data_IF_129680959418
#
_entry.id   IF_129680959418
#
_cell.length_a   1.000
_cell.length_b   1.000
_cell.length_c   1.000
_cell.angle_alpha   90.00
_cell.angle_beta   90.00
_cell.angle_gamma   90.00
#
_symmetry.space_group_name_H-M   'P 1'
#
loop_
_entity.id
_entity.type
_entity.pdbx_description
1 polymer ?
#
# COMPACT_ATOMS: atom_id res chain seq x y z
N UNK A 1 -0.05 24.62 14.65
CA UNK A 1 0.45 23.42 14.58
C UNK A 1 0.85 23.10 13.47
N UNK A 2 1.81 21.46 13.78
CA UNK A 2 2.15 21.37 12.68
C UNK A 2 1.73 19.51 12.61
N UNK A 3 1.44 19.25 11.16
CA UNK A 3 1.17 17.69 11.50
C UNK A 3 2.59 16.85 10.27
N UNK A 4 2.72 15.66 11.23
CA UNK A 4 3.65 14.90 10.36
C UNK A 4 3.18 13.58 9.44
N UNK A 5 3.12 13.04 8.63
CA UNK A 5 2.70 11.96 7.83
C UNK A 5 3.44 10.55 8.78
N UNK A 6 2.46 10.21 9.21
CA UNK A 6 2.52 8.86 10.33
C UNK A 6 2.80 7.42 9.00
N UNK A 7 1.82 7.52 8.47
CA UNK A 7 1.83 6.43 7.07
C UNK A 7 0.93 7.08 5.91
N UNK A 8 1.37 6.16 5.02
CA UNK A 8 -0.01 6.00 3.64
C UNK A 8 -0.46 4.68 3.72
N UNK A 9 -1.66 5.04 3.79
CA UNK A 9 -2.64 3.59 3.43
C UNK A 9 -2.80 3.14 2.16
N UNK A 10 -2.75 2.11 1.26
CA UNK A 10 -3.14 1.92 0.42
C UNK A 10 -4.01 0.60 0.49
N UNK A 11 -4.88 0.51 -0.58
CA UNK A 11 -5.88 -0.85 -0.08
C UNK A 11 -5.41 -1.37 -1.20
N UNK A 12 -5.54 -2.69 -1.19
CA UNK A 12 -4.81 -3.58 -2.10
C UNK A 12 -6.01 -4.95 -2.51
N UNK A 13 -5.92 -5.01 -3.96
CA UNK A 13 -6.85 -6.41 -3.58
C UNK A 13 -6.61 -8.52 -3.37
N UNK A 14 -4.72 -8.26 -3.03
CA UNK A 14 -4.35 -9.30 -2.72
C UNK A 14 -2.83 -8.83 -2.34
N UNK A 15 -3.19 -8.59 -0.46
CA UNK A 15 -2.51 -8.68 0.22
C UNK A 15 -0.77 -8.95 0.29
N UNK A 16 -0.73 -10.66 -0.11
CA UNK A 16 0.58 -11.17 -0.29
C UNK A 16 1.43 -10.94 -1.56
N UNK A 17 0.21 -10.59 -2.73
CA UNK A 17 1.03 -10.07 -3.92
C UNK A 17 2.44 -8.56 -3.52
N UNK A 18 0.95 -7.42 -3.13
CA UNK A 18 1.36 -6.91 -2.69
C UNK A 18 2.66 -5.99 -1.29
N UNK A 19 2.87 -7.43 -0.70
CA UNK A 19 3.75 -7.10 0.19
C UNK A 19 4.93 -7.93 -0.05
N UNK A 20 4.85 -9.36 -1.01
CA UNK A 20 6.14 -9.54 -2.16
C UNK A 20 6.80 -8.47 -2.91
N UNK A 21 5.90 -7.53 -3.07
CA UNK A 21 6.15 -6.52 -4.19
C UNK A 21 6.64 -5.65 -3.24
N UNK A 22 6.14 -4.82 -1.96
CA UNK A 22 6.78 -3.82 -0.96
C UNK A 22 8.29 -4.51 -0.64
N UNK A 23 8.29 -5.91 -0.27
CA UNK A 23 9.36 -6.26 0.52
C UNK A 23 10.96 -7.10 -0.56
N UNK A 24 9.83 -7.44 -1.41
CA UNK A 24 11.51 -8.44 -2.41
C UNK A 24 11.79 -6.87 -3.69
N UNK A 25 11.16 -6.17 -3.98
CA UNK A 25 11.72 -5.42 -5.05
C UNK A 25 12.16 -3.56 -4.02
N UNK A 26 10.85 -3.39 -3.02
CA UNK A 26 11.02 -2.00 -2.85
C UNK A 26 11.97 -2.41 -1.59
N UNK A 27 12.44 -3.36 -1.00
CA UNK A 27 12.98 -3.49 0.06
C UNK A 27 12.43 -2.60 1.45
N UNK A 28 11.33 -3.14 1.50
CA UNK A 28 10.62 -2.36 2.67
C UNK A 28 10.56 -3.52 3.57
N UNK A 29 10.50 -3.15 5.49
CA UNK A 29 10.51 -4.16 6.23
C UNK A 29 8.94 -4.21 7.03
N UNK A 30 8.27 -5.63 6.97
CA UNK A 30 6.71 -5.88 8.11
C UNK A 30 7.29 -5.48 9.27
N UNK A 31 6.58 -4.12 9.69
CA UNK A 31 6.77 -4.23 11.15
C UNK A 31 5.75 -4.68 11.81
N UNK A 32 4.23 -4.70 11.25
CA UNK A 32 3.16 -5.41 12.12
C UNK A 32 2.26 -5.56 11.02
N UNK A 33 1.20 -6.89 11.11
CA UNK A 33 0.71 -7.44 10.57
C UNK A 33 -0.78 -8.12 11.38
N UNK A 34 -2.07 -7.38 11.19
CA UNK A 34 -3.06 -7.80 12.00
C UNK A 34 -4.41 -8.11 11.66
N UNK A 35 -5.11 -8.97 11.82
CA UNK A 35 -6.66 -9.27 11.71
C UNK A 35 -7.02 -8.47 11.99
N UNK A 36 -7.81 -7.55 11.93
CA UNK A 36 -8.99 -6.27 12.50
C UNK A 36 -10.48 -6.65 12.29
N UNK A 37 -11.27 -7.00 13.24
CA UNK A 37 -12.83 -6.57 12.75
C UNK A 37 -13.26 -5.94 14.21
N UNK A 38 -14.32 -5.88 14.33
CA UNK A 38 -14.90 -5.71 15.35
C UNK A 38 -15.96 -4.32 15.65
N UNK A 39 -16.53 -3.34 16.50
CA UNK A 39 -16.97 -2.18 16.51
C UNK A 39 -16.15 -1.20 16.49
N UNK A 40 -15.32 -1.39 16.86
CA UNK A 40 -14.09 -0.04 16.51
C UNK A 40 -13.32 -0.20 15.40
N UNK A 41 -13.08 -0.73 14.86
CA UNK A 41 -12.74 -0.86 13.43
C UNK A 41 -14.22 -0.64 12.72
N UNK A 42 -15.19 -0.52 12.64
CA UNK A 42 -16.14 -0.37 11.93
C UNK A 42 -16.03 1.18 11.68
N UNK A 43 -16.48 1.43 13.19
CA UNK A 43 -16.40 3.11 13.30
C UNK A 43 -14.73 4.06 12.82
N UNK A 44 -13.82 3.15 13.07
CA UNK A 44 -12.99 4.00 12.45
C UNK A 44 -12.64 3.81 10.62
N UNK A 45 -13.12 2.96 10.26
CA UNK A 45 -13.37 3.39 8.46
C UNK A 45 -14.49 3.52 7.90
N UNK A 46 -15.43 3.39 9.12
CA UNK A 46 -16.69 4.10 8.43
C UNK A 46 -17.64 3.14 7.75
N UNK A 47 -17.22 1.95 7.92
CA UNK A 47 -18.18 0.55 7.41
C UNK A 47 -18.85 -0.12 8.50
N UNK A 48 -19.78 -1.57 8.00
CA UNK A 48 -19.84 -2.09 8.99
C UNK A 48 -19.70 -3.53 8.68
N UNK A 49 -19.63 -4.18 9.81
CA UNK A 49 -19.56 -5.66 9.72
C UNK A 49 -17.40 -5.98 9.35
N UNK A 50 -16.68 -4.86 9.20
CA UNK A 50 -15.27 -5.13 8.49
C UNK A 50 -14.28 -6.11 9.12
N UNK A 51 -14.12 -6.82 7.91
CA UNK A 51 -13.09 -7.67 8.37
C UNK A 51 -11.88 -7.62 7.24
N UNK A 52 -10.05 -7.65 8.23
CA UNK A 52 -9.50 -6.40 7.11
C UNK A 52 -8.21 -6.89 7.87
N UNK A 53 -7.37 -7.21 6.56
CA UNK A 53 -5.99 -7.52 7.24
C UNK A 53 -5.22 -6.72 7.25
N UNK A 54 -3.98 -5.87 7.61
CA UNK A 54 -3.53 -4.46 7.95
C UNK A 54 -2.17 -5.14 7.81
N UNK A 55 -0.86 -4.19 7.22
CA UNK A 55 0.22 -4.61 7.37
C UNK A 55 1.46 -3.06 7.26
N UNK A 56 1.79 -3.18 8.59
CA UNK A 56 2.66 -1.75 8.56
C UNK A 56 3.68 -1.91 7.66
N UNK A 57 4.36 -1.37 6.93
CA UNK A 57 5.48 -1.41 6.26
C UNK A 57 6.51 -0.24 6.84
N UNK A 58 7.78 -0.71 6.90
CA UNK A 58 8.75 0.63 6.88
C UNK A 58 10.41 0.59 6.03
N UNK A 59 10.17 1.93 5.55
CA UNK A 59 11.85 1.86 4.76
C UNK A 59 12.42 1.76 5.33
N UNK A 60 13.51 2.17 4.91
CA UNK A 60 15.09 2.61 5.41
C UNK A 60 15.14 3.87 6.12
N UNK A 61 14.01 4.66 5.76
CA UNK A 61 14.49 6.13 6.06
C UNK A 61 13.30 6.28 7.03
N UNK A 62 12.93 5.27 7.76
CA UNK A 62 11.91 5.00 8.47
C UNK A 62 10.81 5.62 7.96
N UNK A 63 10.29 6.08 6.68
CA UNK A 63 8.89 6.27 6.16
C UNK A 63 7.95 5.02 6.43
N UNK A 64 7.05 4.90 6.65
CA UNK A 64 5.83 4.03 6.56
C UNK A 64 4.31 3.89 5.51
N UNK A 65 4.46 2.81 5.34
CA UNK A 65 3.12 2.24 4.46
C UNK A 65 2.48 1.67 4.96
N UNK A 66 1.31 1.57 4.79
CA UNK A 66 0.07 0.14 5.13
C UNK A 66 -0.79 0.01 4.56
N UNK A 67 -0.35 -1.16 4.17
CA UNK A 67 -1.37 -1.82 3.38
C UNK A 67 -2.15 -2.74 4.08
N UNK A 68 -3.84 -2.67 3.02
CA UNK A 68 -5.08 -3.09 3.96
C UNK A 68 -5.58 -3.87 2.71
N UNK A 69 -6.14 -5.20 3.02
CA UNK A 69 -7.33 -6.02 2.36
C UNK A 69 -8.59 -6.32 3.10
N UNK A 70 -9.19 -5.54 2.70
CA UNK A 70 -10.70 -5.74 3.20
C UNK A 70 -11.21 -7.09 2.77
N UNK A 71 -11.24 -7.96 3.15
CA UNK A 71 -12.13 -9.63 3.30
C UNK A 71 -13.75 -9.17 2.98
N UNK A 72 -14.09 -8.39 3.72
CA UNK A 72 -15.27 -8.05 4.02
C UNK A 72 -16.43 -6.75 3.04
N UNK A 73 -14.68 -6.58 2.52
CA UNK A 73 -15.66 -5.62 1.48
C UNK A 73 -14.77 -5.37 -0.08
N UNK A 74 -14.40 -6.65 -0.61
CA UNK A 74 -13.63 -6.19 -1.91
C UNK A 74 -13.96 -5.53 -2.57
N UNK A 75 -12.67 -4.43 -3.14
CA UNK A 75 -13.05 -3.54 -4.12
C UNK A 75 -12.39 -4.68 -5.49
N UNK A 76 -13.35 -5.04 -6.77
CA UNK A 76 -12.97 -5.68 -7.74
C UNK A 76 -12.61 -4.34 -8.81
N UNK A 77 -13.32 -2.69 -8.65
CA UNK A 77 -13.06 -2.07 -9.49
C UNK A 77 -11.55 -1.25 -9.89
N UNK A 78 -11.44 -1.47 -11.18
CA UNK A 78 -10.40 -1.15 -11.41
C UNK A 78 -10.13 0.97 -11.12
N UNK A 79 -8.65 1.52 -10.68
CA UNK A 79 -9.04 2.59 -11.13
C UNK A 79 -9.35 3.20 -12.34
N UNK A 80 -10.13 4.03 -12.40
CA UNK A 80 -10.27 4.55 -13.60
C UNK A 80 -9.70 5.93 -13.80
N UNK A 81 -9.31 6.95 -13.51
CA UNK A 81 -8.09 8.02 -13.39
C UNK A 81 -6.82 8.07 -13.50
N UNK A 82 -6.37 9.17 -13.86
CA UNK A 82 -4.71 9.37 -14.20
C UNK A 82 -4.06 10.22 -13.23
N UNK A 83 -2.77 10.24 -14.12
CA UNK A 83 -2.29 11.42 -13.05
C UNK A 83 -2.79 12.77 -12.70
N UNK A 84 -3.73 13.47 -13.58
CA UNK A 84 -4.15 14.87 -13.56
C UNK A 84 -5.26 14.67 -12.50
N UNK A 85 -5.67 13.37 -12.11
CA UNK A 85 -6.90 13.09 -11.43
C UNK A 85 -6.67 13.75 -9.92
N UNK A 86 -8.01 14.30 -9.25
CA UNK A 86 -7.87 14.69 -8.01
C UNK A 86 -7.98 13.77 -6.93
N UNK A 87 -6.89 13.62 -6.19
CA UNK A 87 -6.76 12.47 -5.04
C UNK A 87 -5.06 11.73 -4.83
N UNK A 88 -5.15 10.71 -4.27
CA UNK A 88 -3.51 10.53 -4.34
C UNK A 88 -3.60 9.40 -5.64
N UNK A 89 -2.39 10.05 -6.44
CA UNK A 89 -2.05 9.07 -7.96
C UNK A 89 -1.06 8.48 -8.08
N UNK A 90 0.04 8.89 -7.32
CA UNK A 90 1.09 8.44 -7.09
C UNK A 90 1.96 8.21 -5.94
N UNK A 91 3.30 7.68 -5.45
CA UNK A 91 4.10 8.24 -4.50
C UNK A 91 5.47 7.82 -5.70
N UNK A 92 6.38 8.75 -4.96
CA UNK A 92 7.72 9.29 -5.38
C UNK A 92 8.78 8.21 -4.73
N UNK A 93 9.65 7.37 -5.14
CA UNK A 93 10.51 6.36 -4.34
C UNK A 93 11.66 6.90 -4.47
N UNK A 94 13.09 7.45 -3.74
CA UNK A 94 14.40 7.18 -3.89
C UNK A 94 15.15 5.93 -4.19
N UNK A 95 15.79 5.76 -5.26
CA UNK A 95 15.88 3.99 -5.21
C UNK A 95 17.92 4.30 -5.33
N UNK A 96 18.38 3.41 -5.05
CA UNK A 96 20.03 3.45 -5.09
C UNK A 96 20.48 2.63 -6.47
N UNK A 97 19.65 2.51 -7.48
CA UNK A 97 19.97 1.74 -8.71
C UNK A 97 18.98 1.86 -9.28
N UNK A 98 18.44 2.46 -9.88
CA UNK A 98 17.02 2.86 -10.95
C UNK A 98 16.77 1.83 -11.78
N UNK A 99 17.86 1.56 -12.51
CA UNK A 99 17.87 0.34 -13.56
C UNK A 99 17.12 -1.12 -12.88
N UNK A 100 18.09 -1.25 -12.02
CA UNK A 100 17.48 -2.88 -10.99
C UNK A 100 16.47 -2.72 -10.69
N UNK A 101 15.68 -1.35 -10.04
CA UNK A 101 14.45 -1.23 -9.93
C UNK A 101 13.38 -1.70 -10.92
N UNK A 102 13.78 -1.49 -11.58
CA UNK A 102 12.76 -0.58 -12.68
C UNK A 102 12.43 -2.40 -13.36
N UNK A 103 14.03 -2.96 -13.43
CA UNK A 103 13.67 -4.38 -14.21
C UNK A 103 12.89 -5.75 -13.08
N UNK A 104 12.86 -5.19 -11.64
CA UNK A 104 12.39 -5.87 -11.07
C UNK A 104 10.83 -5.62 -10.86
N UNK A 105 10.31 -4.14 -11.27
CA UNK A 105 8.87 -4.26 -11.33
C UNK A 105 8.74 -4.87 -12.41
N UNK A 106 8.90 -4.36 -13.83
CA UNK A 106 8.30 -5.27 -15.00
C UNK A 106 8.34 -7.02 -14.62
N UNK A 107 8.89 -7.61 -14.10
CA UNK A 107 9.35 -8.75 -13.79
C UNK A 107 7.86 -9.08 -12.56
N UNK A 108 7.40 -8.05 -12.38
CA UNK A 108 6.30 -8.16 -10.85
C UNK A 108 4.89 -8.04 -11.40
N UNK A 109 5.21 -7.40 -13.45
CA UNK A 109 3.84 -6.95 -13.91
C UNK A 109 3.49 -5.86 -14.18
N UNK A 110 4.88 -4.62 -13.51
CA UNK A 110 4.45 -3.32 -13.58
C UNK A 110 4.94 -3.32 -15.50
N UNK A 111 4.98 -1.57 -15.57
CA UNK A 111 5.41 -1.32 -16.35
C UNK A 111 6.06 -0.06 -16.41
N UNK A 112 6.90 0.75 -17.58
CA UNK A 112 7.29 1.88 -17.23
C UNK A 112 6.87 2.51 -18.00
N UNK A 113 6.31 3.73 -18.23
CA UNK A 113 5.96 4.64 -19.15
C UNK A 113 6.57 5.61 -19.82
N UNK A 114 8.03 6.05 -19.29
CA UNK A 114 8.95 6.73 -19.76
C UNK A 114 10.06 6.46 -19.73
#
# INVERSE_FOLDING_TARGET
>A
MRARIRHTGIVVVDLEEALRFWTEVLGFEIKVRMDEAGPHIDAMMGLEDVRVTTAKLKAPDESMVELLQFHSHPDVAAWGGDASSTGLTHIALTVDDIDAVCARVEAFGGALVA
#
